data_IF_209090135206
#
_entry.id   IF_209090135206
#
_cell.length_a   1.000
_cell.length_b   1.000
_cell.length_c   1.000
_cell.angle_alpha   90.00
_cell.angle_beta   90.00
_cell.angle_gamma   90.00
#
_symmetry.space_group_name_H-M   'P 1'
#
loop_
_entity.id
_entity.type
_entity.pdbx_description
1 polymer ?
#
# COMPACT_ATOMS: atom_id res chain seq x y z
N UNK A 1 -10.95 13.63 7.74
CA UNK A 1 -9.96 13.16 7.02
C UNK A 1 -9.06 14.16 6.12
N UNK A 2 -8.01 13.81 6.60
CA UNK A 2 -6.66 14.61 5.97
C UNK A 2 -5.50 13.80 4.93
N UNK A 3 -5.22 14.23 4.26
CA UNK A 3 -4.03 13.27 3.29
C UNK A 3 -2.95 13.91 3.52
N UNK A 4 -1.70 13.08 3.94
CA UNK A 4 -0.34 13.56 4.22
C UNK A 4 0.70 12.44 3.28
N UNK A 5 1.88 12.71 3.77
CA UNK A 5 2.91 12.34 3.24
C UNK A 5 3.00 11.11 3.95
N UNK A 6 3.43 9.87 3.50
CA UNK A 6 3.77 8.63 4.47
C UNK A 6 4.75 8.80 5.10
N UNK A 7 4.76 8.06 6.16
CA UNK A 7 6.03 8.15 6.84
C UNK A 7 6.65 6.44 7.30
N UNK A 8 7.95 6.37 7.41
CA UNK A 8 8.19 4.98 8.05
C UNK A 8 7.00 4.30 9.09
N UNK A 9 7.28 4.89 10.10
CA UNK A 9 6.20 4.46 11.34
C UNK A 9 4.69 4.11 10.57
N UNK A 10 4.05 4.20 9.79
CA UNK A 10 2.80 3.85 9.28
C UNK A 10 2.81 3.17 8.13
N UNK A 11 4.54 2.22 7.64
CA UNK A 11 4.57 0.88 6.81
C UNK A 11 3.46 -0.14 7.40
N UNK A 12 3.57 -0.86 8.96
CA UNK A 12 2.79 -1.65 9.67
C UNK A 12 1.37 -1.65 8.89
N UNK A 13 0.46 -0.67 9.54
CA UNK A 13 -1.16 -0.41 9.21
C UNK A 13 -0.96 0.02 7.53
N UNK A 14 0.15 0.17 6.58
CA UNK A 14 -0.59 0.38 5.11
C UNK A 14 -0.48 -0.94 4.82
N UNK A 15 0.81 -1.73 4.83
CA UNK A 15 0.85 -2.93 4.96
C UNK A 15 -0.32 -3.39 4.74
N UNK A 16 -1.26 -3.43 6.45
CA UNK A 16 -2.25 -4.36 6.61
C UNK A 16 -3.21 -3.93 5.99
N UNK A 17 -3.50 -2.49 5.35
CA UNK A 17 -4.82 -2.29 4.32
C UNK A 17 -4.99 -2.99 2.89
N UNK A 18 -3.28 -2.47 2.66
CA UNK A 18 -2.98 -3.58 1.51
C UNK A 18 -3.56 -4.84 1.77
N UNK A 19 -2.72 -6.08 2.48
CA UNK A 19 -3.36 -6.86 2.33
C UNK A 19 -4.81 -7.35 2.89
N UNK A 20 -5.53 -6.59 3.40
CA UNK A 20 -6.78 -6.84 3.75
C UNK A 20 -7.56 -6.51 2.48
N UNK A 21 -7.34 -5.41 1.60
CA UNK A 21 -7.93 -5.30 0.26
C UNK A 21 -7.51 -6.17 -0.85
N UNK A 22 -6.22 -6.92 -0.55
CA UNK A 22 -6.27 -8.28 -1.72
C UNK A 22 -7.30 -8.90 -1.01
N UNK A 23 -7.27 -9.79 0.33
CA UNK A 23 -8.31 -10.72 0.57
C UNK A 23 -10.18 -10.67 0.43
N UNK A 24 -10.18 -8.91 1.04
CA UNK A 24 -11.64 -9.25 1.65
C UNK A 24 -12.35 -8.32 0.06
N UNK A 25 -11.36 -7.64 -0.96
CA UNK A 25 -11.83 -7.23 -2.09
C UNK A 25 -11.51 -7.66 -2.86
N UNK A 26 -10.36 -7.90 -3.50
CA UNK A 26 -9.69 -8.12 -4.74
C UNK A 26 -10.09 -9.44 -5.14
N UNK A 27 -9.93 -10.37 -4.08
CA UNK A 27 -10.22 -11.99 -4.29
C UNK A 27 -11.21 -11.93 -4.95
N UNK A 28 -12.49 -11.09 -4.58
CA UNK A 28 -14.24 -11.17 -5.84
C UNK A 28 -13.73 -11.30 -7.01
N UNK A 29 -12.35 -10.51 -7.78
CA UNK A 29 -12.10 -10.97 -8.98
C UNK A 29 -11.23 -11.66 -9.57
N UNK A 30 -10.05 -11.67 -8.85
CA UNK A 30 -8.69 -12.90 -9.00
C UNK A 30 -9.02 -13.96 -8.05
N UNK A 31 -8.58 -14.84 -8.09
CA UNK A 31 -7.73 -16.57 -7.18
C UNK A 31 -7.75 -15.88 -5.94
N UNK A 32 -8.55 -16.51 -4.89
CA UNK A 32 -7.61 -16.24 -3.45
C UNK A 32 -6.35 -16.26 -2.80
N UNK A 33 -5.87 -17.81 -3.83
CA UNK A 33 -4.87 -18.25 -3.76
C UNK A 33 -3.54 -16.99 -3.76
N UNK A 34 -4.17 -16.56 -5.29
CA UNK A 34 -2.68 -15.27 -5.58
C UNK A 34 -2.90 -14.29 -5.01
N UNK A 35 -4.55 -14.05 -4.39
CA UNK A 35 -3.82 -12.70 -3.48
C UNK A 35 -3.58 -12.94 -2.19
N UNK A 36 -3.85 -14.38 -1.45
CA UNK A 36 -2.80 -14.64 -0.54
C UNK A 36 -1.10 -14.77 -0.64
N UNK A 37 -1.23 -15.30 -2.01
CA UNK A 37 0.56 -15.25 -2.08
C UNK A 37 1.26 -13.49 -2.27
N UNK A 38 0.05 -12.67 -2.77
CA UNK A 38 0.56 -11.08 -3.08
C UNK A 38 0.73 -10.65 -1.45
N UNK A 39 -0.18 -10.78 -0.66
CA UNK A 39 -0.18 -10.35 0.94
C UNK A 39 0.88 -10.91 1.58
N UNK A 40 1.08 -12.14 1.54
CA UNK A 40 2.52 -12.55 1.94
C UNK A 40 3.55 -11.34 1.56
N UNK A 41 3.67 -10.60 0.40
CA UNK A 41 4.84 -10.38 -0.15
C UNK A 41 4.83 -8.56 0.46
N UNK A 42 3.60 -8.14 0.42
CA UNK A 42 3.29 -7.07 0.64
C UNK A 42 3.27 -6.48 2.35
N UNK A 43 4.82 -7.15 2.88
CA UNK A 43 4.74 -6.78 4.32
C UNK A 43 5.78 -5.12 4.34
N UNK A 44 5.74 -4.92 5.52
CA UNK A 44 5.93 -3.57 5.82
C UNK A 44 7.33 -2.86 5.30
N UNK A 45 8.19 -4.18 5.28
CA UNK A 45 9.63 -3.54 4.28
C UNK A 45 9.32 -3.53 2.97
N UNK A 46 8.63 -4.20 2.38
CA UNK A 46 8.05 -4.00 0.65
C UNK A 46 7.10 -2.65 0.58
N UNK A 47 6.23 -2.23 1.64
CA UNK A 47 6.00 -1.01 1.75
C UNK A 47 6.55 0.45 1.75
N UNK A 48 7.96 0.24 2.51
CA UNK A 48 9.07 0.54 2.97
C UNK A 48 10.22 0.76 1.72
N UNK A 49 10.26 -0.33 1.09
CA UNK A 49 10.93 -0.16 -0.33
C UNK A 49 10.43 0.35 -1.51
N UNK A 50 8.96 0.19 -1.68
CA UNK A 50 7.77 1.24 -2.59
C UNK A 50 7.76 2.96 -1.84
N UNK A 51 7.97 3.17 -1.41
CA UNK A 51 8.02 4.41 -0.49
C UNK A 51 9.18 5.42 -0.65
N UNK A 52 10.62 4.40 -1.00
CA UNK A 52 11.61 4.75 -1.49
C UNK A 52 11.95 5.38 -2.74
N UNK A 53 10.57 5.34 -3.43
CA UNK A 53 11.07 5.13 -4.91
C UNK A 53 9.87 5.72 -5.38
N UNK A 54 8.45 5.68 -4.71
CA UNK A 54 7.18 6.42 -5.36
C UNK A 54 6.97 7.74 -3.99
N UNK A 55 6.24 8.43 -4.84
CA UNK A 55 5.42 9.41 -3.77
C UNK A 55 4.11 8.89 -3.04
N UNK A 56 4.44 8.28 -2.07
CA UNK A 56 3.83 7.42 -0.91
C UNK A 56 2.98 8.61 -0.22
N UNK A 57 1.44 8.49 0.39
CA UNK A 57 0.46 9.14 0.75
C UNK A 57 -0.54 8.08 1.88
N UNK A 58 -1.01 8.70 2.61
CA UNK A 58 -2.05 7.72 3.44
C UNK A 58 -3.22 9.22 3.92
N UNK A 59 -3.96 8.36 3.77
CA UNK A 59 -5.47 9.15 4.01
C UNK A 59 -5.72 8.67 5.56
N UNK A 60 -5.97 10.30 6.13
CA UNK A 60 -5.96 10.15 7.60
C UNK A 60 -7.73 10.18 8.38
N UNK A 61 -8.02 9.37 8.89
CA UNK A 61 -9.53 9.99 9.31
C UNK A 61 -9.46 10.00 10.95
N UNK A 62 -9.06 11.47 11.71
CA UNK A 62 -8.62 11.76 12.56
C UNK A 62 -7.17 11.39 12.72
N UNK A 63 -7.07 10.50 13.53
CA UNK A 63 -5.77 10.13 13.82
C UNK A 63 -5.24 8.41 13.17
N UNK A 64 -5.93 8.14 12.79
CA UNK A 64 -6.88 6.58 11.92
C UNK A 64 -5.86 6.45 10.51
N UNK A 65 -5.06 6.03 10.28
CA UNK A 65 -5.04 5.50 8.44
C UNK A 65 -6.13 4.70 7.62
N UNK A 66 -6.94 4.99 6.74
CA UNK A 66 -8.37 4.27 6.21
C UNK A 66 -7.70 4.35 4.48
N UNK A 67 -6.47 4.74 4.12
CA UNK A 67 -6.29 3.91 3.29
C UNK A 67 -4.54 4.63 2.60
N UNK A 68 -4.09 4.31 1.62
CA UNK A 68 -3.20 4.27 0.84
C UNK A 68 -2.84 4.75 -0.35
N UNK A 69 -1.95 5.70 -1.11
CA UNK A 69 -1.79 5.78 -2.70
C UNK A 69 -0.39 6.20 -2.94
N UNK A 70 0.22 5.23 -3.86
CA UNK A 70 1.47 5.72 -4.70
C UNK A 70 1.56 5.86 -6.23
N UNK A 71 2.15 7.44 -5.79
CA UNK A 71 2.55 7.92 -7.38
C UNK A 71 4.37 7.47 -7.67
N UNK A 72 4.47 6.77 -8.60
CA UNK A 72 5.77 6.33 -9.23
C UNK A 72 6.24 7.31 -10.78
N UNK A 73 7.67 7.55 -11.05
CA UNK A 73 7.42 7.25 -12.44
C UNK A 73 6.96 5.96 -13.11
N UNK A 74 6.68 5.88 -14.25
CA UNK A 74 6.69 4.53 -15.36
C UNK A 74 7.96 4.15 -15.26
N UNK A 75 7.93 2.70 -15.33
CA UNK A 75 9.12 1.85 -15.41
C UNK A 75 10.30 1.96 -16.50
N UNK A 76 10.81 2.51 -16.28
CA UNK A 76 11.88 3.03 -17.41
C UNK A 76 11.63 4.06 -18.28
N UNK A 77 11.08 4.65 -17.53
CA UNK A 77 10.74 6.74 -18.09
C UNK A 77 12.35 7.34 -17.67
N UNK A 78 13.14 7.51 -18.98
CA UNK A 78 13.78 8.53 -18.97
C UNK A 78 13.64 9.46 -19.03
N UNK A 79 12.49 10.41 -18.84
CA UNK A 79 12.16 11.52 -18.41
C UNK A 79 11.36 11.76 -17.06
#
# INVERSE_FOLDING_TARGET
>A
MIIRRFKPEDAEKVSTIVCRNFIEINSRNYPLEEMQTLASVYNPEKILQIASYAHTYVICDENIIIGTGSISSFWGSET
#
